data_IF_717215529997
#
_entry.id   IF_717215529997
#
_cell.length_a   1.000
_cell.length_b   1.000
_cell.length_c   1.000
_cell.angle_alpha   90.00
_cell.angle_beta   90.00
_cell.angle_gamma   90.00
#
_symmetry.space_group_name_H-M   'P 1'
#
loop_
_entity.id
_entity.type
_entity.pdbx_description
1 polymer ?
#
# COMPACT_ATOMS: atom_id res chain seq x y z
N UNK A 1 8.44 -10.87 0.59
CA UNK A 1 7.87 -9.26 0.63
C UNK A 1 6.84 -9.14 -0.65
N UNK A 2 5.94 -8.67 -0.58
CA UNK A 2 5.09 -7.60 -1.69
C UNK A 2 4.24 -6.63 -1.64
N UNK A 3 3.93 -5.82 -2.23
CA UNK A 3 3.92 -4.17 -1.97
C UNK A 3 2.72 -3.87 -2.87
N UNK A 4 1.68 -3.31 -2.38
CA UNK A 4 0.11 -2.74 -3.04
C UNK A 4 0.39 -1.40 -3.00
N UNK A 5 0.45 -1.17 -4.42
CA UNK A 5 0.54 0.74 -4.62
C UNK A 5 -0.31 1.03 -5.32
N UNK A 6 -1.07 2.13 -5.29
CA UNK A 6 -2.13 2.51 -6.11
C UNK A 6 -1.57 2.85 -7.75
N UNK A 7 -2.60 2.52 -8.73
CA UNK A 7 -2.47 2.17 -9.82
C UNK A 7 -2.02 3.72 -10.53
N UNK A 8 -1.50 3.90 -10.95
CA UNK A 8 -1.36 5.43 -12.07
C UNK A 8 -1.83 5.78 -12.79
N UNK A 9 -3.13 6.41 -12.70
CA UNK A 9 -3.99 6.79 -13.88
C UNK A 9 -5.75 7.30 -13.02
N UNK A 10 -5.88 8.26 -12.62
CA UNK A 10 -7.02 9.19 -12.29
C UNK A 10 -7.15 9.28 -10.67
N UNK A 11 -8.96 9.29 -10.70
CA UNK A 11 -9.33 9.41 -9.39
C UNK A 11 -9.52 8.21 -8.57
N UNK A 12 -8.89 6.92 -9.21
CA UNK A 12 -8.73 5.75 -8.29
C UNK A 12 -7.05 5.00 -7.67
N UNK A 13 -7.12 6.38 -6.89
CA UNK A 13 -6.00 6.22 -5.93
C UNK A 13 -6.45 5.40 -4.52
N UNK A 14 -5.76 4.38 -4.27
CA UNK A 14 -5.80 4.21 -2.82
C UNK A 14 -6.42 5.03 -1.84
N UNK A 15 -7.34 5.21 -0.75
CA UNK A 15 -8.08 6.47 0.14
C UNK A 15 -7.51 5.27 1.32
N UNK A 16 -7.60 5.87 2.37
CA UNK A 16 -7.55 5.50 3.47
C UNK A 16 -8.17 3.73 3.78
N UNK A 17 -9.21 4.51 3.71
CA UNK A 17 -10.33 3.54 4.18
C UNK A 17 -9.55 1.94 3.20
N UNK A 18 -9.48 2.07 1.96
CA UNK A 18 -9.25 1.00 1.11
C UNK A 18 -7.88 0.24 1.51
N UNK A 19 -6.67 1.19 2.10
CA UNK A 19 -5.96 0.52 2.87
C UNK A 19 -5.88 -0.16 3.94
N UNK A 20 -6.59 -0.07 4.54
CA UNK A 20 -7.26 -0.36 6.16
C UNK A 20 -7.81 -1.53 5.82
N UNK A 21 -8.91 -1.91 4.83
CA UNK A 21 -9.60 -2.67 3.96
C UNK A 21 -8.77 -3.70 3.96
N UNK A 22 -7.59 -3.69 2.82
CA UNK A 22 -6.98 -4.39 2.52
C UNK A 22 -6.10 -5.00 3.42
N UNK A 23 -5.71 -4.00 4.17
CA UNK A 23 -4.42 -4.62 5.38
C UNK A 23 -5.21 -5.55 6.33
N UNK A 24 -6.67 -5.61 6.67
CA UNK A 24 -7.38 -6.12 7.31
C UNK A 24 -7.95 -7.77 6.76
N UNK A 25 -8.17 -7.65 5.46
CA UNK A 25 -8.12 -9.10 4.19
C UNK A 25 -6.84 -9.76 4.47
N UNK A 26 -5.60 -9.12 4.05
CA UNK A 26 -4.02 -9.84 4.17
C UNK A 26 -4.02 -10.12 5.60
N UNK A 27 -4.47 -9.88 6.95
CA UNK A 27 -3.98 -10.35 8.21
C UNK A 27 -4.55 -11.31 8.33
N UNK A 28 -5.97 -11.41 7.73
CA UNK A 28 -7.06 -12.40 8.40
C UNK A 28 -6.91 -13.58 7.20
N UNK A 29 -5.92 -13.56 6.42
CA UNK A 29 -5.22 -14.36 5.08
C UNK A 29 -3.77 -15.47 5.94
N UNK A 30 -3.70 -14.78 6.93
CA UNK A 30 -2.72 -15.04 7.80
C UNK A 30 -1.06 -14.66 7.44
N UNK A 31 -1.53 -13.26 6.25
CA UNK A 31 0.10 -12.19 6.44
C UNK A 31 0.72 -11.42 7.48
N UNK A 32 1.66 -10.99 7.36
CA UNK A 32 1.85 -9.95 8.19
C UNK A 32 2.13 -9.11 7.34
N UNK A 33 1.40 -7.88 7.97
CA UNK A 33 1.05 -6.28 7.01
C UNK A 33 1.45 -5.16 7.64
N UNK A 34 2.11 -4.62 6.98
CA UNK A 34 2.51 -2.71 7.23
C UNK A 34 2.29 -1.99 6.35
N UNK A 35 2.10 -0.84 6.88
CA UNK A 35 1.25 0.51 5.71
C UNK A 35 1.93 1.23 5.75
N UNK A 36 2.90 1.31 4.74
CA UNK A 36 4.65 2.19 4.71
C UNK A 36 4.12 3.44 3.73
N UNK A 37 5.41 4.67 3.43
CA UNK A 37 5.09 5.43 2.13
C UNK A 37 6.66 5.22 1.41
N UNK A 38 6.11 5.67 0.21
CA UNK A 38 7.35 5.69 -0.67
C UNK A 38 7.23 6.85 -1.17
N UNK A 39 8.40 7.31 -2.14
CA UNK A 39 8.41 8.62 -2.51
C UNK A 39 7.96 8.13 -3.83
N UNK A 40 6.72 9.15 -4.76
CA UNK A 40 6.39 9.23 -6.07
C UNK A 40 7.77 9.48 -6.70
N UNK A 41 8.22 8.29 -7.57
CA UNK A 41 9.56 8.41 -8.78
C UNK A 41 9.08 9.28 -9.77
N UNK A 42 9.41 9.94 -10.41
CA UNK A 42 9.22 11.33 -11.40
C UNK A 42 8.33 12.10 -10.89
N UNK A 43 8.07 12.11 -9.20
CA UNK A 43 8.00 13.86 -8.92
C UNK A 43 8.23 14.56 -8.46
N UNK A 44 8.65 15.75 -9.23
CA UNK A 44 9.50 16.82 -8.51
C UNK A 44 9.06 17.73 -7.78
N UNK A 45 8.11 17.19 -7.12
CA UNK A 45 7.74 17.37 -5.35
C UNK A 45 7.99 16.47 -4.69
N UNK A 46 8.37 15.84 -4.68
CA UNK A 46 8.46 14.45 -3.54
C UNK A 46 7.28 13.73 -2.83
N UNK A 47 6.15 14.06 -3.18
CA UNK A 47 5.11 13.54 -3.02
C UNK A 47 4.95 12.51 -2.51
N UNK A 48 4.51 11.64 -1.22
CA UNK A 48 4.62 10.45 -0.57
C UNK A 48 3.24 9.64 -1.27
N UNK A 49 3.35 8.55 -1.30
CA UNK A 49 2.09 7.55 -1.62
C UNK A 49 2.62 6.82 -0.57
N UNK A 50 1.12 6.16 0.28
CA UNK A 50 1.15 5.67 0.69
C UNK A 50 0.54 3.90 0.33
N UNK A 51 1.36 3.10 0.92
CA UNK A 51 1.96 1.59 0.21
C UNK A 51 1.50 0.58 1.33
N UNK A 52 1.28 -0.89 1.18
CA UNK A 52 0.62 -1.79 1.75
C UNK A 52 1.63 -2.85 1.84
N UNK A 53 2.98 -3.20 2.54
CA UNK A 53 3.20 -3.89 2.43
C UNK A 53 3.15 -5.51 2.88
N UNK A 54 3.32 -6.34 2.81
CA UNK A 54 3.17 -7.91 3.59
C UNK A 54 4.11 -8.56 2.97
N UNK A 55 4.19 -10.08 3.75
CA UNK A 55 4.98 -10.91 3.72
C UNK A 55 4.60 -11.95 4.64
N UNK A 56 4.87 -13.48 4.33
CA UNK A 56 4.50 -14.60 5.32
C UNK A 56 5.88 -14.81 6.55
N UNK A 57 5.54 -14.87 7.60
CA UNK A 57 6.32 -15.01 8.86
C UNK A 57 6.36 -16.55 8.51
N UNK A 58 7.74 -17.26 8.64
CA UNK A 58 8.18 -18.58 8.90
C UNK A 58 7.98 -19.36 10.22
#
# INVERSE_FOLDING_TARGET
MAVIRSIRGGTAGLNEEDRLQIARLLIKAGYSVRIGYQVIPGNAKGKKEYVIEYWEEE
#
